data_IF_147015802959
#
_entry.id   IF_147015802959
#
_cell.length_a   1.000
_cell.length_b   1.000
_cell.length_c   1.000
_cell.angle_alpha   90.00
_cell.angle_beta   90.00
_cell.angle_gamma   90.00
#
_symmetry.space_group_name_H-M   'P 1'
#
loop_
_entity.id
_entity.type
_entity.pdbx_description
1 polymer ?
#
# COMPACT_ATOMS: atom_id res chain seq x y z
N UNK A 1 -0.68 15.46 1.42
CA UNK A 1 0.37 14.85 0.97
C UNK A 1 0.08 14.88 -0.23
N UNK A 2 0.59 15.34 -1.09
CA UNK A 2 0.84 15.30 -2.82
C UNK A 2 2.18 14.34 -3.09
N UNK A 3 0.98 13.30 -3.76
CA UNK A 3 1.95 12.00 -4.45
C UNK A 3 1.67 12.28 -6.07
N UNK A 4 3.48 12.35 -6.39
CA UNK A 4 3.47 11.99 -8.39
C UNK A 4 4.50 11.00 -8.09
N UNK A 5 3.47 10.25 -9.30
CA UNK A 5 4.05 8.89 -9.76
C UNK A 5 4.51 9.09 -11.29
N UNK A 6 6.13 8.98 -11.37
CA UNK A 6 6.59 9.10 -12.89
C UNK A 6 7.15 7.99 -13.23
N UNK A 7 6.71 7.56 -14.56
CA UNK A 7 7.08 6.07 -15.27
C UNK A 7 8.19 6.50 -16.11
N UNK A 8 9.45 5.96 -16.18
CA UNK A 8 10.27 5.91 -17.03
C UNK A 8 10.94 4.48 -17.67
N UNK A 9 11.03 5.11 -19.22
CA UNK A 9 11.38 3.39 -19.49
C UNK A 9 12.98 3.37 -19.76
N UNK A 10 13.36 2.16 -20.18
CA UNK A 10 14.40 1.69 -19.45
C UNK A 10 15.72 2.42 -20.08
N UNK A 11 15.66 3.36 -20.79
CA UNK A 11 17.06 4.24 -21.51
C UNK A 11 17.42 4.99 -19.96
N UNK A 12 17.01 5.11 -18.76
CA UNK A 12 17.19 5.96 -17.68
C UNK A 12 17.31 5.00 -16.78
N UNK A 13 18.62 5.38 -15.90
CA UNK A 13 19.12 4.62 -14.83
C UNK A 13 18.62 5.31 -13.46
N UNK A 14 17.51 5.13 -13.09
CA UNK A 14 16.64 5.63 -11.61
C UNK A 14 17.43 5.29 -10.63
N UNK A 15 18.49 4.63 -10.10
CA UNK A 15 19.03 4.00 -9.25
C UNK A 15 19.61 5.22 -8.27
N UNK A 16 19.80 5.65 -8.57
CA UNK A 16 20.82 7.20 -7.96
C UNK A 16 19.53 7.68 -7.11
N UNK A 17 17.93 7.39 -7.28
CA UNK A 17 16.97 7.83 -6.27
C UNK A 17 16.71 6.82 -4.98
N UNK A 18 17.24 5.64 -5.43
CA UNK A 18 17.26 4.46 -4.29
C UNK A 18 17.51 5.07 -2.88
N UNK A 19 16.91 5.21 -1.71
CA UNK A 19 17.09 5.40 -0.36
C UNK A 19 16.89 6.87 -0.14
N UNK A 20 16.73 7.60 -1.12
CA UNK A 20 16.32 8.93 -1.28
C UNK A 20 15.30 9.23 -0.26
N UNK A 21 15.24 9.75 0.84
CA UNK A 21 13.91 10.39 2.05
C UNK A 21 12.32 10.64 1.09
N UNK A 22 11.64 10.27 1.01
CA UNK A 22 10.39 10.67 0.06
C UNK A 22 10.09 10.43 -0.74
N UNK A 23 10.66 9.40 -1.51
CA UNK A 23 10.65 8.80 -2.95
C UNK A 23 10.53 7.26 -2.04
N UNK A 24 9.77 6.66 -3.00
CA UNK A 24 9.74 5.19 -3.01
C UNK A 24 10.20 5.16 -4.93
N UNK A 25 11.13 4.50 -4.76
CA UNK A 25 11.79 3.32 -6.35
C UNK A 25 10.94 2.29 -6.56
N UNK A 26 10.37 1.57 -7.37
CA UNK A 26 10.05 0.40 -8.20
C UNK A 26 10.52 0.15 -9.22
N UNK A 27 10.98 -0.81 -9.66
CA UNK A 27 11.75 -1.76 -10.97
C UNK A 27 11.09 -2.35 -11.61
N UNK A 28 10.52 -1.87 -12.56
CA UNK A 28 9.53 -2.69 -13.16
C UNK A 28 10.50 -3.98 -14.59
N UNK A 29 10.01 -4.59 -15.17
CA UNK A 29 10.81 -5.32 -16.19
C UNK A 29 11.10 -4.14 -17.20
N UNK A 30 9.87 -2.84 -17.50
CA UNK A 30 10.24 -2.23 -18.88
C UNK A 30 10.63 -0.71 -18.69
N UNK A 31 11.12 -0.25 -16.86
CA UNK A 31 11.49 0.80 -16.63
C UNK A 31 11.59 0.99 -15.13
N UNK A 32 10.96 2.37 -14.45
CA UNK A 32 11.21 2.17 -13.16
C UNK A 32 9.90 3.79 -13.04
N UNK A 33 9.19 3.25 -11.62
CA UNK A 33 8.16 4.03 -11.19
C UNK A 33 8.56 4.61 -9.87
N UNK A 34 8.67 6.05 -10.08
CA UNK A 34 9.06 6.82 -8.98
C UNK A 34 7.64 7.67 -7.82
N UNK A 35 7.31 7.24 -6.93
CA UNK A 35 6.79 8.12 -6.13
C UNK A 35 7.14 8.97 -5.25
N UNK A 36 7.06 10.21 -4.95
CA UNK A 36 7.83 11.39 -4.93
C UNK A 36 6.56 11.75 -3.80
N UNK A 37 6.93 11.91 -2.80
CA UNK A 37 6.06 12.36 -1.53
C UNK A 37 6.58 13.86 -0.91
N UNK A 38 7.60 14.21 -1.30
CA UNK A 38 8.00 15.61 -1.11
C UNK A 38 8.18 16.05 -2.49
N UNK A 39 7.57 17.40 -2.65
CA UNK A 39 7.67 18.15 -3.73
C UNK A 39 8.44 18.96 -4.00
N UNK A 40 9.17 19.14 -2.55
CA UNK A 40 10.62 19.65 -2.88
C UNK A 40 11.58 19.34 -4.06
N UNK A 41 11.48 17.58 -3.97
CA UNK A 41 12.25 17.06 -4.96
C UNK A 41 11.53 16.76 -6.47
N UNK A 42 10.77 17.38 -6.84
CA UNK A 42 9.84 17.16 -8.24
C UNK A 42 10.98 18.07 -9.35
N UNK A 43 10.80 19.08 -9.02
CA UNK A 43 11.63 19.80 -10.07
C UNK A 43 12.69 19.20 -10.43
N UNK A 44 14.15 18.25 -9.28
CA UNK A 44 15.02 18.03 -9.30
C UNK A 44 15.01 16.55 -10.18
N UNK A 45 14.09 15.76 -9.93
CA UNK A 45 14.00 14.09 -10.48
C UNK A 45 13.18 14.69 -11.91
N UNK A 46 12.47 15.85 -12.36
CA UNK A 46 11.55 15.62 -13.46
C UNK A 46 13.28 16.30 -14.76
N UNK A 47 14.04 17.54 -14.12
CA UNK A 47 15.35 17.88 -14.85
C UNK A 47 16.04 17.07 -14.98
N UNK A 48 16.32 15.62 -13.99
CA UNK A 48 17.00 14.19 -14.23
C UNK A 48 16.94 13.24 -15.33
N UNK A 49 15.41 12.98 -15.11
CA UNK A 49 14.65 12.28 -15.83
C UNK A 49 14.29 12.39 -17.48
N UNK A 50 14.71 14.32 -18.03
CA UNK A 50 14.89 14.42 -19.80
C UNK A 50 14.20 13.16 -20.36
N UNK A 51 13.18 14.08 -21.07
CA UNK A 51 12.55 14.03 -22.73
C UNK A 51 11.63 12.62 -22.81
N UNK A 52 12.12 10.82 -21.95
CA UNK A 52 11.72 9.84 -22.23
C UNK A 52 10.91 9.66 -21.32
N UNK A 53 10.83 10.29 -20.41
CA UNK A 53 10.11 10.26 -18.88
C UNK A 53 8.47 10.48 -19.63
N UNK A 54 7.48 8.93 -19.20
CA UNK A 54 5.85 9.43 -19.12
C UNK A 54 5.37 9.47 -17.74
N UNK A 55 5.36 10.90 -17.51
CA UNK A 55 4.61 11.63 -16.57
C UNK A 55 3.27 10.67 -16.40
N UNK A 56 3.25 10.28 -15.68
CA UNK A 56 1.72 9.38 -15.04
C UNK A 56 1.46 10.96 -14.21
N UNK A 57 0.51 12.12 -14.43
CA UNK A 57 -0.21 12.93 -13.38
C UNK A 57 -1.43 11.90 -12.51
N UNK A 58 -0.86 11.60 -11.44
CA UNK A 58 -1.85 10.99 -10.39
C UNK A 58 -1.99 9.29 -11.15
N UNK A 59 -1.66 8.77 -9.78
CA UNK A 59 -2.37 7.54 -10.52
C UNK A 59 -4.14 7.51 -9.86
N UNK A 60 -4.24 8.46 -9.47
CA UNK A 60 -5.94 8.47 -9.06
C UNK A 60 -6.79 8.28 -9.58
N UNK A 61 -7.39 8.30 -11.10
CA UNK A 61 -7.94 8.58 -11.83
C UNK A 61 -8.26 7.20 -12.03
N UNK A 62 -6.95 6.43 -11.85
CA UNK A 62 -7.63 4.94 -12.45
C UNK A 62 -7.72 4.21 -10.75
N UNK A 63 -7.46 4.81 -10.13
CA UNK A 63 -7.86 4.40 -8.52
C UNK A 63 -8.92 4.74 -8.68
N UNK A 64 -9.79 5.91 -8.80
CA UNK A 64 -10.72 6.67 -9.08
C UNK A 64 -12.20 5.69 -9.77
N UNK A 65 -11.33 5.34 -10.57
CA UNK A 65 -12.67 4.58 -12.00
C UNK A 65 -12.68 3.07 -11.07
N UNK A 66 -11.37 2.47 -10.60
CA UNK A 66 -11.78 1.11 -10.21
C UNK A 66 -12.63 1.45 -8.75
N UNK A 67 -12.47 2.27 -7.68
CA UNK A 67 -13.68 2.62 -6.78
C UNK A 67 -14.55 3.11 -6.98
N UNK A 68 -14.88 3.47 -7.89
CA UNK A 68 -16.69 3.44 -8.67
C UNK A 68 -17.17 2.20 -9.13
N UNK A 69 -16.84 1.28 -10.25
CA UNK A 69 -17.08 0.50 -10.91
C UNK A 69 -16.96 -1.09 -10.11
N UNK A 70 -15.76 -1.43 -9.18
CA UNK A 70 -15.96 -2.09 -8.38
C UNK A 70 -16.63 -2.43 -6.90
N UNK A 71 -17.47 -3.63 -6.91
CA UNK A 71 -18.34 -3.78 -5.42
C UNK A 71 -17.49 -3.82 -3.97
N UNK A 72 -17.77 -3.69 -3.12
CA UNK A 72 -16.45 -3.93 -1.95
C UNK A 72 -15.47 -5.28 -1.93
N UNK A 73 -16.61 -6.35 -1.83
CA UNK A 73 -15.61 -7.52 -1.99
C UNK A 73 -14.45 -7.55 -3.47
N UNK A 74 -14.82 -7.17 -4.19
CA UNK A 74 -14.12 -7.06 -5.40
C UNK A 74 -12.46 -5.99 -4.97
N UNK A 75 -13.44 -4.88 -4.46
CA UNK A 75 -11.99 -3.74 -4.09
C UNK A 75 -11.23 -4.27 -3.22
N UNK A 76 -12.02 -5.13 -1.97
CA UNK A 76 -11.07 -5.60 -1.07
C UNK A 76 -9.78 -6.63 -2.03
N UNK A 77 -10.37 -7.25 -2.89
CA UNK A 77 -9.60 -9.02 -3.57
C UNK A 77 -8.78 -7.84 -4.75
N UNK A 78 -8.91 -7.06 -4.87
CA UNK A 78 -7.54 -5.85 -5.42
C UNK A 78 -6.78 -5.56 -4.87
N UNK A 79 -7.16 -4.53 -3.42
CA UNK A 79 -6.47 -4.20 -2.44
C UNK A 79 -5.79 -5.12 -2.08
N UNK A 80 -5.47 -6.56 -1.79
CA UNK A 80 -4.45 -7.76 -1.65
C UNK A 80 -3.71 -7.64 -2.82
N UNK A 81 -4.36 -7.76 -4.21
CA UNK A 81 -3.32 -7.47 -5.32
C UNK A 81 -2.34 -6.64 -5.16
N UNK A 82 -2.42 -5.49 -4.69
CA UNK A 82 -1.98 -4.17 -4.77
C UNK A 82 -0.92 -4.22 -3.59
N UNK A 83 -1.30 -4.94 -2.65
CA UNK A 83 -0.46 -5.28 -1.47
C UNK A 83 0.68 -6.02 -1.75
N UNK A 84 0.52 -7.89 -2.02
CA UNK A 84 1.49 -8.08 -2.62
C UNK A 84 2.60 -7.84 -3.90
N UNK A 85 2.26 -6.87 -4.36
CA UNK A 85 2.40 -5.94 -5.24
C UNK A 85 3.26 -4.95 -5.11
N UNK A 86 3.55 -4.80 -3.69
CA UNK A 86 4.03 -3.20 -2.85
C UNK A 86 3.81 -2.27 -3.30
N UNK A 87 2.54 -2.04 -3.74
CA UNK A 87 1.68 -1.28 -3.78
C UNK A 87 0.75 -0.69 -2.74
N UNK A 88 1.67 -0.40 -1.77
CA UNK A 88 1.27 -0.40 -0.48
C UNK A 88 0.12 1.32 -0.21
N UNK A 89 0.65 1.99 -1.49
CA UNK A 89 -0.06 3.34 -1.79
C UNK A 89 -1.57 3.09 -1.87
N UNK A 90 -1.26 2.51 -2.84
CA UNK A 90 -3.11 2.07 -3.69
C UNK A 90 -3.70 1.02 -2.81
N UNK A 91 -2.55 0.02 -2.10
CA UNK A 91 -3.88 -0.52 -1.26
C UNK A 91 -4.37 0.51 -0.25
N UNK A 92 -4.23 1.41 0.21
CA UNK A 92 -4.49 2.08 1.71
C UNK A 92 -5.27 3.05 0.99
N UNK A 93 -5.36 3.68 -0.02
CA UNK A 93 -6.38 4.23 -0.86
C UNK A 93 -7.57 3.67 -1.31
N UNK A 94 -7.28 2.71 -1.51
CA UNK A 94 -8.73 1.27 -1.55
C UNK A 94 -9.41 1.14 -0.25
N UNK A 95 -8.76 0.58 0.43
CA UNK A 95 -9.11 0.62 1.73
C UNK A 95 -10.37 1.47 2.93
N UNK A 96 -9.10 2.82 2.32
CA UNK A 96 -10.59 4.29 2.99
C UNK A 96 -11.49 4.40 2.18
N UNK A 97 -11.40 3.83 1.33
CA UNK A 97 -13.33 4.26 1.02
C UNK A 97 -14.11 3.09 1.34
N UNK A 98 -13.59 1.45 1.80
CA UNK A 98 -14.35 0.76 2.67
C UNK A 98 -14.09 1.10 3.66
N UNK A 99 -13.42 1.94 4.43
CA UNK A 99 -13.00 2.36 6.21
C UNK A 99 -14.55 3.25 6.85
N UNK A 100 -14.22 4.34 5.88
CA UNK A 100 -15.11 5.50 5.18
C UNK A 100 -16.47 5.11 5.81
N UNK A 101 -17.09 3.99 5.16
CA UNK A 101 -18.34 3.70 5.26
C UNK A 101 -18.91 2.44 5.96
N UNK A 102 -17.36 1.60 6.64
CA UNK A 102 -17.59 0.71 8.06
C UNK A 102 -17.75 1.12 9.35
N UNK A 103 -18.18 0.36 9.53
CA UNK A 103 -18.42 0.87 11.36
C UNK A 103 -17.88 -0.41 12.53
N UNK A 104 -18.20 -0.12 13.87
CA UNK A 104 -17.71 -0.96 14.86
C UNK A 104 -17.07 -1.58 14.39
N UNK A 105 -16.69 -2.78 15.03
CA UNK A 105 -15.47 -3.88 15.00
C UNK A 105 -14.85 -4.20 13.22
N UNK A 106 -16.06 -4.03 12.54
CA UNK A 106 -15.49 -3.82 10.94
C UNK A 106 -14.71 -2.56 10.52
N UNK A 107 -14.64 -1.30 10.97
CA UNK A 107 -14.13 -0.16 10.48
C UNK A 107 -12.65 -0.44 11.35
N UNK A 108 -12.64 -0.90 12.70
CA UNK A 108 -11.54 -1.03 13.20
C UNK A 108 -10.40 -2.39 12.89
N UNK A 109 -10.91 -2.99 11.71
CA UNK A 109 -10.59 -4.42 11.04
C UNK A 109 -10.12 -3.87 9.84
N UNK A 110 -10.39 -3.19 9.76
CA UNK A 110 -10.21 -2.43 7.71
C UNK A 110 -9.10 -1.20 8.50
N UNK A 111 -9.35 -1.09 9.54
CA UNK A 111 -8.40 0.43 9.69
C UNK A 111 -6.66 -0.72 10.44
N UNK A 112 -7.00 -1.66 10.63
CA UNK A 112 -5.60 -2.75 11.05
C UNK A 112 -5.10 -3.03 9.61
N UNK A 113 -5.89 -3.45 8.70
CA UNK A 113 -5.49 -3.31 7.20
C UNK A 113 -4.55 -2.64 6.81
N UNK A 114 -5.13 -1.60 6.57
CA UNK A 114 -4.76 -0.01 6.78
C UNK A 114 -3.24 0.15 7.23
N UNK A 115 -3.25 -0.35 8.27
CA UNK A 115 -1.94 0.68 9.10
C UNK A 115 -0.76 -0.89 8.94
N UNK A 116 -1.31 -1.96 8.62
CA UNK A 116 -0.09 -2.84 7.71
C UNK A 116 0.62 -2.38 6.66
N UNK A 117 -0.48 -1.88 5.58
CA UNK A 117 0.32 -1.53 4.79
C UNK A 117 0.99 0.16 5.04
N UNK A 118 0.55 1.15 5.65
CA UNK A 118 1.36 1.87 6.05
C UNK A 118 1.84 1.59 7.03
N UNK A 119 2.73 0.46 7.52
CA UNK A 119 3.97 0.34 7.93
C UNK A 119 4.75 -0.27 6.91
N UNK A 120 4.42 -1.04 5.73
CA UNK A 120 5.30 -0.97 4.78
C UNK A 120 5.77 0.09 3.99
N UNK A 121 4.83 1.28 3.47
CA UNK A 121 5.18 2.56 2.91
C UNK A 121 6.14 3.26 3.87
N UNK A 122 6.11 3.23 5.33
CA UNK A 122 7.42 4.00 6.04
C UNK A 122 8.37 3.17 5.62
N UNK A 123 8.77 1.60 5.72
CA UNK A 123 9.82 1.24 5.21
C UNK A 123 10.24 1.39 3.94
N UNK A 124 9.43 1.30 2.90
CA UNK A 124 10.01 2.21 1.63
C UNK A 124 10.20 3.60 1.78
N UNK A 125 9.99 4.28 2.47
CA UNK A 125 10.44 5.67 2.96
C UNK A 125 11.61 5.85 3.90
N UNK A 126 12.31 4.76 3.81
CA UNK A 126 13.61 4.44 4.35
C UNK A 126 13.32 4.96 6.24
N UNK A 127 12.43 4.74 6.96
CA UNK A 127 11.47 5.28 8.64
C UNK A 127 11.30 3.16 8.55
N UNK A 128 12.96 2.67 8.64
CA UNK A 128 12.08 1.32 9.04
C UNK A 128 11.94 0.98 10.75
N UNK A 129 12.47 2.15 11.55
CA UNK A 129 11.72 1.76 13.34
C UNK A 129 10.52 2.57 13.13
N UNK A 130 10.50 3.40 12.54
CA UNK A 130 8.29 3.53 12.46
C UNK A 130 7.50 2.35 12.00
N UNK A 131 8.44 2.03 10.75
CA UNK A 131 7.28 0.83 10.15
C UNK A 131 7.59 -0.41 11.30
N UNK A 132 8.50 -0.65 12.24
CA UNK A 132 7.97 -1.56 13.23
C UNK A 132 7.36 -1.02 14.32
N UNK A 133 6.92 0.00 14.31
CA UNK A 133 6.54 0.78 15.66
C UNK A 133 5.11 0.70 15.18
N UNK A 134 4.96 1.16 14.08
CA UNK A 134 3.42 0.87 13.30
C UNK A 134 2.89 -0.62 13.27
N UNK A 135 3.44 -1.21 12.79
CA UNK A 135 3.43 -3.17 12.52
C UNK A 135 3.11 -3.29 13.64
N UNK A 136 4.08 -3.64 14.86
CA UNK A 136 3.57 -4.10 16.28
C UNK A 136 2.54 -3.42 16.89
N UNK A 137 2.14 -2.20 16.76
CA UNK A 137 1.12 -1.81 17.55
C UNK A 137 -0.56 -2.14 16.46
N UNK A 138 -0.28 -2.64 15.83
CA UNK A 138 -1.21 -2.32 14.70
C UNK A 138 -1.55 -4.36 15.31
N UNK A 139 -0.41 -5.20 15.08
CA UNK A 139 -0.70 -6.51 15.50
C UNK A 139 -1.38 -6.91 16.84
N UNK A 140 -0.89 -5.84 18.05
CA UNK A 140 -1.61 -6.02 19.17
C UNK A 140 -2.85 -5.60 19.07
N UNK A 141 -3.21 -4.74 18.38
CA UNK A 141 -4.73 -4.24 17.83
C UNK A 141 -5.37 -5.22 17.48
N UNK A 142 -5.25 -5.94 15.99
CA UNK A 142 -5.33 -7.01 15.64
C UNK A 142 -5.82 -8.40 16.51
N UNK A 143 -4.43 -8.53 17.58
CA UNK A 143 -4.77 -9.62 18.74
C UNK A 143 -5.81 -9.19 19.79
N UNK A 144 -6.63 -8.09 20.01
CA UNK A 144 -7.38 -7.69 20.85
C UNK A 144 -8.90 -7.63 20.12
N UNK A 145 -8.73 -7.36 18.86
CA UNK A 145 -9.92 -7.95 17.69
C UNK A 145 -10.53 -9.02 17.53
N UNK A 146 -9.42 -10.17 17.59
CA UNK A 146 -10.21 -11.50 17.53
C UNK A 146 -9.81 -12.71 18.43
N UNK A 147 -10.29 -13.65 19.10
CA UNK A 147 -9.91 -15.05 19.53
C UNK A 147 -8.82 -15.69 18.76
N UNK A 148 -8.20 -15.69 19.70
CA UNK A 148 -6.68 -16.41 18.97
C UNK A 148 -6.64 -17.04 17.45
N UNK A 149 -7.64 -17.54 16.96
CA UNK A 149 -7.62 -18.45 16.05
C UNK A 149 -7.36 -17.86 14.57
N UNK A 150 -6.99 -16.61 14.70
CA UNK A 150 -6.87 -15.47 13.14
C UNK A 150 -5.75 -14.57 13.47
N UNK A 151 -4.91 -14.76 14.34
CA UNK A 151 -3.65 -14.67 14.56
C UNK A 151 -2.48 -14.82 13.32
N UNK A 152 -2.93 -15.73 12.59
CA UNK A 152 -2.08 -16.02 11.67
C UNK A 152 -2.07 -15.52 10.51
N UNK A 153 -3.20 -14.51 10.18
CA UNK A 153 -3.56 -14.19 8.87
C UNK A 153 -1.69 -13.02 8.53
N UNK A 154 -0.94 -12.72 9.59
CA UNK A 154 0.10 -11.36 9.37
C UNK A 154 0.84 -12.37 9.90
N UNK A 155 2.61 -12.02 9.55
CA UNK A 155 3.63 -12.23 10.38
C UNK A 155 3.34 -12.10 11.92
N UNK A 156 4.02 -12.52 13.00
CA UNK A 156 4.35 -12.08 14.01
C UNK A 156 5.33 -11.24 14.22
N UNK A 157 6.22 -11.23 13.54
CA UNK A 157 7.05 -10.19 13.48
C UNK A 157 7.04 -9.31 12.02
N UNK A 158 7.86 -7.98 12.31
CA UNK A 158 7.70 -7.14 10.95
C UNK A 158 8.81 -8.24 10.51
N UNK A 159 8.34 -7.91 9.23
CA UNK A 159 8.96 -8.05 7.64
C UNK A 159 8.70 -7.40 6.16
N UNK A 160 10.00 -7.11 5.54
CA UNK A 160 9.30 -6.37 4.17
C UNK A 160 10.30 -7.42 3.51
N UNK A 161 9.15 -7.31 1.95
CA UNK A 161 8.06 -6.97 1.90
C UNK A 161 6.67 -8.11 2.89
N UNK A 162 5.56 -7.92 3.17
CA UNK A 162 4.93 -8.68 3.54
C UNK A 162 3.81 -9.11 2.78
N UNK A 163 4.29 -10.42 2.08
CA UNK A 163 3.26 -11.07 1.53
C UNK A 163 2.18 -12.16 2.06
N UNK A 164 1.17 -12.13 1.29
CA UNK A 164 -0.15 -13.04 1.97
C UNK A 164 -0.10 -13.67 0.68
N UNK A 165 -0.66 -15.22 1.37
CA UNK A 165 -0.99 -15.60 0.42
C UNK A 165 -2.68 -16.33 0.34
N UNK A 166 -3.13 -17.26 -1.08
CA UNK A 166 -4.33 -17.05 -0.82
C UNK A 166 -5.51 -17.28 0.22
N UNK A 167 -4.50 -18.59 0.96
CA UNK A 167 -4.95 -19.23 2.70
C UNK A 167 -5.32 -17.80 3.16
N UNK A 168 -4.21 -16.87 3.51
CA UNK A 168 -4.30 -15.55 4.36
C UNK A 168 -5.10 -14.74 3.86
N UNK A 169 -5.62 -14.39 2.41
CA UNK A 169 -6.33 -13.56 2.08
C UNK A 169 -7.95 -14.41 2.54
N UNK A 170 -7.77 -15.35 2.09
CA UNK A 170 -9.29 -16.44 1.98
C UNK A 170 -9.92 -16.42 3.43
N UNK A 171 -8.89 -16.47 4.24
CA UNK A 171 -8.93 -16.20 5.85
C UNK A 171 -9.28 -14.78 6.25
N UNK A 172 -8.84 -13.92 5.91
CA UNK A 172 -9.67 -12.45 5.78
C UNK A 172 -10.52 -12.25 5.48
N UNK A 173 -10.93 -12.46 4.22
CA UNK A 173 -12.27 -12.52 3.24
C UNK A 173 -13.36 -13.77 3.84
N UNK A 174 -13.21 -14.49 4.46
CA UNK A 174 -14.23 -14.97 5.10
C UNK A 174 -14.63 -15.05 6.55
N UNK A 175 -13.77 -14.00 7.36
CA UNK A 175 -14.03 -13.33 8.58
C UNK A 175 -15.30 -13.03 8.77
N UNK A 176 -15.95 -13.65 10.49
CA UNK A 176 -17.25 -13.09 10.69
C UNK A 176 -17.32 -11.75 10.34
N UNK A 177 -16.18 -10.56 10.47
CA UNK A 177 -15.87 -9.02 10.69
C UNK A 177 -16.26 -8.66 9.32
N UNK A 178 -15.40 -9.20 8.33
CA UNK A 178 -15.32 -8.30 6.97
C UNK A 178 -16.99 -8.96 6.11
N UNK A 179 -17.35 -10.20 6.80
CA UNK A 179 -18.69 -10.85 6.36
C UNK A 179 -19.68 -9.43 6.63
N UNK A 180 -19.27 -8.73 7.04
CA UNK A 180 -20.15 -7.66 7.27
C UNK A 180 -20.25 -6.57 6.16
N UNK A 181 -19.04 -6.92 5.65
CA UNK A 181 -19.08 -5.96 4.05
C UNK A 181 -19.41 -6.46 2.81
N UNK A 182 -18.66 -7.61 2.90
CA UNK A 182 -19.19 -8.19 1.81
C UNK A 182 -20.08 -8.98 1.40
#
# INVERSE_FOLDING_TARGET
MVRVLIGINDSVKCTHFKGKRGIILRHTTYGCEIDIFDNSLLDDILNEVKENSIVFSSSDEHLDRVKRDLDDRSLIEYAFTLFNQERYWEYHEILEKIWRKSDGKTKEFVQCLIHVGVSQVKFQLGQPDTAKIVYYRTMERIKSLFSNDQLHIFPGKFQYPVILDDIQIGTIMENKIMKNII
#
